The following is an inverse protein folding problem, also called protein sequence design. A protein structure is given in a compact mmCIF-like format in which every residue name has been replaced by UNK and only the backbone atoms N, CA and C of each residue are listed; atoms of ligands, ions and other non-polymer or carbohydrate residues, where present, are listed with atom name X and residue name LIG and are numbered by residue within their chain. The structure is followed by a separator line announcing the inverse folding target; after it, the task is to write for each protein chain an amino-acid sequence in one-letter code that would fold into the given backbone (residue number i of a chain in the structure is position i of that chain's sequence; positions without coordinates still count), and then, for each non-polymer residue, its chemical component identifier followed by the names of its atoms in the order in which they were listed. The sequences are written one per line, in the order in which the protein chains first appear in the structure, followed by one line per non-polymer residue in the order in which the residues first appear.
data_IF_224445843806
#
_entry.id   IF_224445843806
#
_cell.length_a   1.000
_cell.length_b   1.000
_cell.length_c   1.000
_cell.angle_alpha   90.00
_cell.angle_beta   90.00
_cell.angle_gamma   90.00
#
_symmetry.space_group_name_H-M   'P 1'
#
loop_
_entity.id
_entity.type
_entity.pdbx_description
1 polymer ?
#
# COMPACT_ATOMS: atom_id res chain seq x y z
N UNK A 1 -25.21 -52.05 -6.75
CA UNK A 1 -24.69 -50.40 -5.87
C UNK A 1 -23.18 -50.38 -5.47
N UNK A 2 -22.15 -50.02 -6.27
CA UNK A 2 -21.01 -49.74 -4.81
C UNK A 2 -21.17 -48.37 -4.40
N UNK A 3 -21.43 -48.41 -3.08
CA UNK A 3 -21.45 -47.17 -2.47
C UNK A 3 -19.84 -46.59 -2.31
N UNK A 4 -19.27 -45.03 -2.72
CA UNK A 4 -18.55 -45.24 -2.58
C UNK A 4 -17.97 -44.29 -1.01
N UNK A 5 -17.04 -45.11 -0.37
CA UNK A 5 -17.00 -44.14 0.75
C UNK A 5 -15.59 -43.50 0.70
N UNK A 6 -16.40 -42.52 0.48
CA UNK A 6 -14.83 -41.27 0.70
C UNK A 6 -14.68 -41.21 1.96
N UNK A 7 -13.43 -41.39 2.19
CA UNK A 7 -12.26 -41.32 3.54
C UNK A 7 -12.21 -40.27 3.59
N UNK A 8 -12.45 -39.86 4.58
CA UNK A 8 -11.81 -38.27 4.81
C UNK A 8 -10.25 -38.09 4.85
N UNK A 9 -9.53 -39.02 4.63
CA UNK A 9 -8.12 -39.16 5.05
C UNK A 9 -7.67 -38.16 3.49
N UNK A 10 -7.85 -38.22 2.84
CA UNK A 10 -7.68 -38.05 1.39
C UNK A 10 -7.76 -36.64 1.52
N UNK A 11 -8.09 -35.88 1.58
CA UNK A 11 -8.97 -34.48 1.94
C UNK A 11 -7.78 -33.51 2.77
N UNK A 12 -7.24 -34.31 3.82
CA UNK A 12 -6.37 -34.14 4.53
C UNK A 12 -4.54 -33.96 4.17
N UNK A 13 -4.43 -35.00 3.25
CA UNK A 13 -3.38 -35.34 1.93
C UNK A 13 -2.86 -34.03 1.19
N UNK A 14 -4.64 -33.89 0.54
CA UNK A 14 -3.80 -32.70 -0.57
C UNK A 14 -3.88 -31.47 0.01
N UNK A 15 -4.79 -30.97 1.17
CA UNK A 15 -4.77 -29.93 1.87
C UNK A 15 -3.37 -29.53 2.62
N UNK A 16 -2.44 -30.18 2.72
CA UNK A 16 -1.39 -30.71 3.25
C UNK A 16 -0.03 -29.85 1.68
N UNK A 17 -0.43 -30.78 0.75
CA UNK A 17 0.29 -30.32 -0.86
C UNK A 17 0.06 -29.00 -0.75
N UNK A 18 -1.41 -28.25 -1.10
CA UNK A 18 -1.44 -26.93 -1.15
C UNK A 18 -1.02 -25.58 -0.11
N UNK A 19 -1.03 -26.13 1.03
CA UNK A 19 -0.08 -25.45 2.15
C UNK A 19 1.22 -25.01 1.38
N UNK A 20 1.81 -26.37 1.39
CA UNK A 20 3.36 -25.87 1.03
C UNK A 20 3.62 -25.98 -0.09
N UNK A 21 2.51 -26.15 -1.09
CA UNK A 21 2.90 -25.36 -2.42
C UNK A 21 2.53 -23.82 -2.41
N UNK A 22 1.21 -23.08 -1.49
CA UNK A 22 1.75 -22.03 -1.52
C UNK A 22 2.42 -21.22 -0.51
N UNK A 23 2.68 -21.64 0.48
CA UNK A 23 4.29 -21.30 1.35
C UNK A 23 5.36 -21.45 0.70
N UNK A 24 6.30 -22.31 -0.61
CA UNK A 24 6.92 -22.37 -1.57
C UNK A 24 6.67 -21.14 -2.52
N UNK A 25 5.50 -21.11 -2.94
CA UNK A 25 5.28 -19.75 -4.01
C UNK A 25 5.11 -18.37 -3.31
N UNK A 26 5.10 -18.60 -2.34
CA UNK A 26 4.76 -17.12 -1.32
C UNK A 26 6.14 -16.73 -0.87
N UNK A 27 7.08 -17.57 -0.69
CA UNK A 27 9.07 -17.51 -0.54
C UNK A 27 9.15 -17.21 -2.20
N UNK A 28 8.82 -17.61 -3.00
CA UNK A 28 9.65 -17.45 -4.55
C UNK A 28 9.04 -16.35 -5.03
N UNK A 29 7.98 -15.43 -4.66
CA UNK A 29 7.25 -14.29 -4.88
C UNK A 29 8.35 -13.10 -4.77
N UNK A 30 8.21 -13.77 -2.64
CA UNK A 30 9.65 -12.73 -2.08
C UNK A 30 10.81 -12.84 -2.99
N UNK A 31 11.86 -13.55 -3.09
CA UNK A 31 12.90 -13.91 -3.77
C UNK A 31 12.74 -13.27 -5.29
N UNK A 32 11.64 -13.28 -5.80
CA UNK A 32 11.23 -12.59 -7.03
C UNK A 32 11.33 -11.54 -6.59
N UNK A 33 10.93 -10.69 -5.68
CA UNK A 33 10.33 -9.45 -5.32
C UNK A 33 11.78 -8.55 -5.02
N UNK A 34 12.48 -9.37 -4.54
CA UNK A 34 14.41 -8.80 -4.11
C UNK A 34 15.10 -8.91 -5.08
N UNK A 35 14.67 -9.98 -6.23
CA UNK A 35 15.20 -9.60 -7.67
C UNK A 35 14.92 -8.75 -8.28
N UNK A 36 14.09 -7.98 -8.27
CA UNK A 36 13.26 -7.19 -9.37
C UNK A 36 13.55 -5.80 -8.81
N UNK A 37 13.51 -5.76 -7.30
CA UNK A 37 13.96 -4.39 -6.67
C UNK A 37 15.44 -4.34 -6.57
N UNK A 38 16.55 -5.31 -6.79
CA UNK A 38 17.84 -5.31 -7.12
C UNK A 38 17.86 -4.63 -8.54
N UNK A 39 17.19 -5.31 -9.34
CA UNK A 39 17.45 -4.49 -10.71
C UNK A 39 16.68 -3.71 -11.26
N UNK A 40 15.92 -3.33 -10.72
CA UNK A 40 15.46 -1.80 -10.73
C UNK A 40 16.69 -0.87 -10.10
N UNK A 41 17.38 -0.86 -8.93
CA UNK A 41 18.62 -0.08 -8.36
C UNK A 41 19.49 -0.13 -9.25
N UNK A 42 19.83 -1.02 -10.43
CA UNK A 42 20.57 -1.09 -11.23
C UNK A 42 20.41 -0.28 -12.42
N UNK A 43 19.34 -0.57 -12.87
CA UNK A 43 18.54 0.19 -14.00
C UNK A 43 18.64 1.63 -13.87
N UNK A 44 18.43 2.48 -12.54
CA UNK A 44 18.22 3.65 -12.29
C UNK A 44 19.48 4.14 -12.05
N UNK A 45 20.61 3.22 -12.10
CA UNK A 45 22.07 3.67 -11.61
C UNK A 45 22.31 4.21 -13.13
N UNK A 46 21.74 3.16 -13.82
CA UNK A 46 22.60 2.72 -15.12
C UNK A 46 21.82 4.25 -16.19
N UNK A 47 20.90 4.78 -15.80
CA UNK A 47 19.86 5.89 -16.30
C UNK A 47 20.65 6.97 -16.18
N UNK A 48 20.91 6.65 -14.64
CA UNK A 48 21.25 8.26 -14.25
C UNK A 48 22.70 8.79 -14.52
N UNK A 49 23.39 7.53 -15.31
CA UNK A 49 24.92 7.66 -15.64
C UNK A 49 24.69 8.05 -16.94
N UNK A 50 24.15 7.84 -17.98
CA UNK A 50 24.03 6.99 -19.25
C UNK A 50 22.89 8.21 -19.93
N UNK A 51 21.59 8.36 -19.38
CA UNK A 51 20.46 8.40 -19.61
C UNK A 51 20.57 10.12 -20.11
N UNK A 52 19.44 10.70 -21.39
CA UNK A 52 19.82 12.10 -21.65
C UNK A 52 18.48 12.71 -20.95
N UNK A 53 18.71 13.97 -20.49
CA UNK A 53 17.81 14.49 -19.77
C UNK A 53 16.40 14.92 -20.76
N UNK A 54 15.01 15.06 -20.86
CA UNK A 54 14.43 15.27 -21.77
C UNK A 54 13.77 17.17 -21.24
N UNK A 55 12.86 17.88 -22.28
CA UNK A 55 12.51 19.17 -21.98
C UNK A 55 11.47 19.02 -20.59
N UNK A 56 10.97 18.28 -19.62
CA UNK A 56 10.46 17.87 -18.69
C UNK A 56 11.20 17.48 -17.58
N UNK A 57 12.90 17.60 -17.50
CA UNK A 57 13.57 17.18 -16.57
C UNK A 57 13.57 15.67 -16.18
N UNK A 58 13.10 14.61 -16.54
CA UNK A 58 13.07 13.34 -16.61
C UNK A 58 14.57 12.57 -17.63
N UNK A 59 14.76 11.64 -17.28
CA UNK A 59 16.25 11.23 -17.50
C UNK A 59 15.43 10.09 -18.42
N UNK A 60 15.90 9.49 -19.92
CA UNK A 60 15.43 8.42 -20.49
C UNK A 60 16.85 7.97 -20.73
N UNK A 61 16.40 6.72 -21.16
CA UNK A 61 17.71 6.19 -21.38
C UNK A 61 16.87 4.86 -23.16
N UNK A 62 17.27 4.70 -23.80
CA UNK A 62 16.95 3.34 -25.02
C UNK A 62 17.13 2.48 -24.56
N UNK A 63 16.49 1.19 -24.32
CA UNK A 63 16.58 -0.18 -24.10
C UNK A 63 16.15 -0.99 -25.04
N UNK A 64 15.91 -0.55 -25.99
CA UNK A 64 15.51 -1.52 -27.08
C UNK A 64 16.41 -2.90 -27.91
N UNK A 65 15.88 -4.06 -27.43
CA UNK A 65 16.78 -5.26 -28.27
C UNK A 65 16.14 -5.65 -29.42
N UNK A 66 16.55 -6.17 -29.76
CA UNK A 66 16.43 -7.21 -30.83
C UNK A 66 15.16 -8.03 -31.03
N UNK A 67 15.35 -8.76 -29.52
CA UNK A 67 14.17 -9.73 -29.29
C UNK A 67 12.72 -8.96 -28.11
N UNK A 68 12.98 -7.42 -27.62
CA UNK A 68 11.83 -6.91 -27.12
C UNK A 68 11.39 -5.68 -27.70
N UNK A 69 12.20 -5.84 -28.91
CA UNK A 69 11.03 -4.36 -29.84
C UNK A 69 11.62 -3.02 -29.22
N UNK A 70 11.13 -2.06 -29.87
CA UNK A 70 11.44 -0.72 -29.15
C UNK A 70 11.01 -0.84 -27.77
N UNK A 71 11.70 -0.10 -26.84
CA UNK A 71 11.73 -0.22 -25.42
C UNK A 71 12.89 0.87 -24.78
N UNK A 72 11.97 1.47 -24.05
CA UNK A 72 12.18 2.84 -23.37
C UNK A 72 12.11 3.04 -21.74
N UNK A 73 13.60 3.11 -21.05
CA UNK A 73 13.35 3.23 -19.72
C UNK A 73 13.37 4.65 -18.80
N UNK A 74 12.60 5.23 -18.58
CA UNK A 74 12.44 6.59 -18.02
C UNK A 74 12.64 6.95 -16.18
N UNK A 75 13.74 7.27 -16.11
CA UNK A 75 13.49 8.28 -14.64
C UNK A 75 12.69 9.24 -14.51
N UNK A 76 11.54 9.22 -14.55
CA UNK A 76 10.37 10.26 -14.46
C UNK A 76 10.59 11.50 -13.19
N UNK A 77 10.75 12.53 -13.17
CA UNK A 77 10.78 13.57 -12.30
C UNK A 77 9.37 13.82 -11.49
N UNK A 78 9.07 13.58 -10.81
CA UNK A 78 8.05 13.75 -9.96
C UNK A 78 8.44 15.24 -8.59
N UNK A 79 7.76 16.01 -8.85
CA UNK A 79 7.83 17.12 -7.92
C UNK A 79 6.85 16.82 -7.09
N UNK A 80 6.45 16.59 -5.69
CA UNK A 80 5.10 16.74 -4.94
C UNK A 80 5.75 18.18 -4.25
N UNK A 81 4.64 18.97 -4.42
CA UNK A 81 4.49 20.51 -3.87
C UNK A 81 3.39 19.77 -2.92
N UNK A 82 3.94 19.82 -1.61
CA UNK A 82 3.26 19.61 -0.44
C UNK A 82 2.38 20.94 -0.05
N UNK A 83 1.35 21.66 0.19
CA UNK A 83 1.00 22.69 0.93
C UNK A 83 1.81 23.22 1.88
N UNK A 84 2.81 24.04 2.37
CA UNK A 84 3.55 24.28 3.54
C UNK A 84 2.71 24.92 4.30
N UNK A 85 1.55 24.36 5.21
CA UNK A 85 0.30 24.80 6.35
C UNK A 85 1.18 26.28 7.07
N UNK A 86 2.21 26.35 7.64
CA UNK A 86 2.83 27.09 8.40
C UNK A 86 3.51 28.64 6.97
N UNK A 87 3.82 28.39 6.31
CA UNK A 87 3.89 29.46 5.25
C UNK A 87 2.58 30.27 4.28
N UNK A 88 1.67 29.14 4.50
CA UNK A 88 0.51 28.98 4.02
C UNK A 88 -0.04 30.33 4.98
N UNK A 89 0.02 30.20 6.17
CA UNK A 89 -0.60 30.68 7.28
C UNK A 89 0.23 31.82 7.23
N UNK A 90 0.95 32.13 7.24
CA UNK A 90 1.89 33.63 7.69
C UNK A 90 1.51 34.62 6.70
N UNK A 91 1.50 34.13 5.43
CA UNK A 91 1.35 34.56 3.90
C UNK A 91 -0.64 35.05 3.97
N UNK A 92 -0.86 34.07 4.63
CA UNK A 92 -2.54 34.57 3.98
C UNK A 92 -2.86 35.09 5.38
N UNK A 93 -2.07 35.58 6.46
CA UNK A 93 -2.08 36.32 7.92
C UNK A 93 -1.75 37.64 6.90
N UNK A 94 -0.57 37.55 6.49
CA UNK A 94 -0.15 39.31 6.30
C UNK A 94 -0.94 39.30 5.36
N UNK A 95 -1.49 38.95 4.09
CA UNK A 95 -2.57 39.64 2.83
C UNK A 95 -3.95 39.56 3.22
N UNK A 96 -4.45 39.48 4.97
CA UNK A 96 -6.03 39.31 5.34
C UNK A 96 -6.52 38.74 4.28
N UNK A 97 -5.90 37.22 3.74
CA UNK A 97 -6.56 36.28 3.03
C UNK A 97 -7.03 35.00 3.89
N UNK A 98 -6.95 34.97 5.18
CA UNK A 98 -6.82 33.65 6.20
C UNK A 98 -8.22 33.14 6.23
N UNK A 99 -8.91 34.65 6.88
CA UNK A 99 -10.25 33.99 6.92
C UNK A 99 -11.17 33.30 5.58
N UNK A 100 -10.94 34.03 4.71
CA UNK A 100 -11.72 33.71 3.58
C UNK A 100 -10.71 32.35 2.76
N UNK A 101 -9.77 31.49 3.54
CA UNK A 101 -9.08 30.90 2.65
C UNK A 101 -9.07 29.40 4.26
N UNK A 102 -9.67 29.56 5.10
CA UNK A 102 -9.84 28.70 6.06
C UNK A 102 -11.31 27.82 5.96
N UNK A 103 -11.55 26.76 6.03
CA UNK A 103 -12.70 26.03 6.68
C UNK A 103 -13.02 25.73 8.07
N UNK A 104 -13.55 26.13 9.28
CA UNK A 104 -13.36 24.98 10.54
C UNK A 104 -14.40 23.81 9.76
N UNK A 105 -13.87 22.89 10.19
CA UNK A 105 -14.96 21.72 9.89
C UNK A 105 -14.81 20.69 11.31
N UNK A 106 -16.41 20.54 11.82
CA UNK A 106 -16.28 19.47 13.29
C UNK A 106 -15.90 18.54 12.66
N UNK A 107 -15.09 17.78 13.14
CA UNK A 107 -14.36 16.21 12.59
C UNK A 107 -14.20 15.59 14.13
N UNK A 108 -15.81 14.82 14.44
CA UNK A 108 -15.64 13.76 15.04
C UNK A 108 -14.20 13.59 16.59
N UNK A 109 -13.86 13.78 17.71
CA UNK A 109 -12.90 13.49 17.78
C UNK A 109 -13.35 11.78 18.37
N UNK A 110 -12.07 10.70 18.13
CA UNK A 110 -12.53 9.39 18.07
C UNK A 110 -12.16 9.29 19.75
N UNK A 111 -11.66 10.21 20.32
CA UNK A 111 -10.78 10.10 21.81
C UNK A 111 -11.54 10.41 22.72
N UNK A 112 -12.31 12.22 22.16
CA UNK A 112 -13.16 11.86 23.12
C UNK A 112 -14.48 11.20 23.17
N UNK A 113 -14.69 10.41 22.13
CA UNK A 113 -16.05 9.45 22.28
C UNK A 113 -15.76 8.28 23.20
N UNK A 114 -14.27 8.19 23.15
CA UNK A 114 -13.82 6.87 23.56
C UNK A 114 -14.20 7.25 25.57
N UNK A 115 -13.43 8.46 25.57
CA UNK A 115 -13.46 9.18 26.93
C UNK A 115 -15.21 9.73 27.50
N UNK A 116 -15.77 9.80 26.70
CA UNK A 116 -17.36 9.87 27.15
C UNK A 116 -18.05 8.56 27.58
N UNK A 117 -17.45 7.45 26.90
CA UNK A 117 -17.66 6.48 27.13
C UNK A 117 -17.18 5.49 28.13
N UNK A 118 -15.58 5.69 28.60
CA UNK A 118 -15.57 5.47 29.91
C UNK A 118 -16.03 6.82 31.20
N UNK A 119 -16.62 7.77 30.88
CA UNK A 119 -17.05 8.11 32.06
C UNK A 119 -18.41 7.44 32.04
N UNK A 120 -18.97 6.72 31.39
CA UNK A 120 -20.61 6.72 31.55
C UNK A 120 -21.46 6.79 30.70
N UNK A 121 -21.01 7.81 29.92
CA UNK A 121 -22.01 8.76 28.90
C UNK A 121 -22.74 8.62 27.94
N UNK A 122 -21.93 7.10 27.57
CA UNK A 122 -22.28 6.41 25.91
C UNK A 122 -22.38 4.53 26.81
N UNK A 123 -23.60 4.40 26.46
CA UNK A 123 -23.34 2.99 26.76
C UNK A 123 -22.54 2.11 25.53
N UNK A 124 -22.29 0.59 26.02
CA UNK A 124 -22.07 -0.26 24.89
C UNK A 124 -22.74 -0.46 23.56
N UNK A 125 -23.83 -0.20 23.44
CA UNK A 125 -24.46 -0.53 22.26
C UNK A 125 -24.60 0.70 21.26
N UNK A 126 -23.93 2.20 22.38
CA UNK A 126 -24.02 3.11 21.28
C UNK A 126 -22.73 3.28 20.68
N UNK A 127 -21.83 2.65 21.13
CA UNK A 127 -20.41 2.48 20.68
C UNK A 127 -20.29 1.11 19.61
N UNK A 128 -21.13 0.43 20.05
CA UNK A 128 -20.79 -0.73 19.13
C UNK A 128 -21.44 -0.07 17.11
N UNK A 129 -22.90 0.52 17.50
CA UNK A 129 -22.92 1.39 16.59
C UNK A 129 -21.84 2.35 16.03
N UNK A 130 -21.37 3.21 16.68
CA UNK A 130 -20.20 3.83 15.91
C UNK A 130 -18.95 3.09 15.31
N UNK A 131 -19.11 2.11 16.17
CA UNK A 131 -17.93 1.20 16.05
C UNK A 131 -18.05 0.09 15.01
N UNK A 132 -18.54 -0.49 13.93
CA UNK A 132 -19.09 -1.39 13.49
C UNK A 132 -17.83 -2.68 13.24
N UNK A 133 -17.88 -3.83 14.02
CA UNK A 133 -16.91 -4.56 13.97
C UNK A 133 -17.00 -5.22 12.65
N UNK A 134 -15.53 -5.04 11.90
CA UNK A 134 -15.04 -5.62 10.51
C UNK A 134 -14.25 -6.35 10.38
N UNK A 135 -15.16 -7.91 10.38
CA UNK A 135 -13.86 -8.73 10.58
C UNK A 135 -13.46 -9.02 9.12
N UNK A 136 -12.15 -9.46 9.13
CA UNK A 136 -11.19 -9.48 8.62
C UNK A 136 -10.57 -10.56 8.18
N UNK A 137 -10.53 -11.89 7.77
CA UNK A 137 -9.54 -13.27 7.89
C UNK A 137 -8.40 -13.07 7.15
N UNK A 138 -6.80 -13.14 7.38
CA UNK A 138 -6.03 -13.05 7.06
C UNK A 138 -5.08 -14.40 7.06
N UNK A 139 -4.68 -15.33 5.71
CA UNK A 139 -4.15 -16.62 5.51
C UNK A 139 -2.71 -16.17 6.26
N UNK A 140 -2.79 -17.10 7.19
CA UNK A 140 -0.71 -16.94 8.10
C UNK A 140 -0.34 -18.34 8.41
N UNK A 141 0.17 -18.84 7.14
CA UNK A 141 1.20 -20.10 7.35
C UNK A 141 2.05 -19.55 8.41
N UNK A 142 2.11 -20.24 10.16
CA UNK A 142 3.23 -19.69 10.69
C UNK A 142 3.80 -21.34 10.90
N UNK A 143 5.41 -21.20 11.22
CA UNK A 143 6.28 -22.14 11.93
C UNK A 143 5.61 -22.77 12.99
N UNK A 144 5.33 -23.63 14.09
CA UNK A 144 4.91 -23.86 14.94
C UNK A 144 6.84 -24.41 15.25
#
# INVERSE_FOLDING_TARGET
MPIINETPDDDLSSFKQEVRQYNALKDEATAIDGRISTLRKRIMAVIEERGEVNDKGSIILDASDSNNGPMQVVKQRRVSKMFDEDKADALLQEKGLFETCTKTITVLDQDAVMAAYYDGKLTDEDIETMFPEKVSWALIVEKK
#
